data_IF_427029877619
#
_entry.id   IF_427029877619
#
_cell.length_a   1.000
_cell.length_b   1.000
_cell.length_c   1.000
_cell.angle_alpha   90.00
_cell.angle_beta   90.00
_cell.angle_gamma   90.00
#
_symmetry.space_group_name_H-M   'P 1'
#
loop_
_entity.id
_entity.type
_entity.pdbx_description
1 polymer ?
#
# COMPACT_ATOMS: atom_id res chain seq x y z
N UNK A 1 16.09 -6.89 -1.85
CA UNK A 1 16.59 -5.31 -1.85
C UNK A 1 17.70 -5.65 -2.33
N UNK A 2 18.34 -5.60 -3.80
CA UNK A 2 18.97 -5.77 -4.80
C UNK A 2 18.91 -5.23 -6.27
N UNK A 3 17.74 -4.08 -6.24
CA UNK A 3 17.50 -3.69 -7.05
C UNK A 3 17.07 -2.30 -7.56
N UNK A 4 16.36 -1.63 -8.02
CA UNK A 4 16.11 -0.38 -8.77
C UNK A 4 16.68 0.68 -7.85
N UNK A 5 16.30 0.39 -6.39
CA UNK A 5 16.07 1.77 -5.39
C UNK A 5 16.89 0.88 -4.18
N UNK A 6 17.40 2.20 -3.22
CA UNK A 6 18.57 1.81 -2.00
C UNK A 6 17.61 1.24 -1.02
N UNK A 7 16.14 2.01 -0.86
CA UNK A 7 15.55 2.11 0.14
C UNK A 7 13.94 1.87 0.13
N UNK A 8 13.28 1.53 0.51
CA UNK A 8 11.70 0.96 0.51
C UNK A 8 11.37 1.39 2.07
N UNK A 9 10.31 2.70 1.72
CA UNK A 9 9.58 2.62 3.38
C UNK A 9 8.22 2.44 2.90
N UNK A 10 7.29 1.88 4.07
CA UNK A 10 6.12 1.29 4.07
C UNK A 10 5.59 2.34 4.76
N UNK A 11 4.57 2.74 4.25
CA UNK A 11 3.26 4.32 4.90
C UNK A 11 2.39 4.21 4.94
N UNK A 12 1.29 4.64 5.64
CA UNK A 12 -0.50 4.35 5.82
C UNK A 12 -0.58 5.28 5.84
N UNK A 13 -1.87 6.17 4.94
CA UNK A 13 -2.68 7.06 4.66
C UNK A 13 -3.93 6.85 4.81
N UNK A 14 -4.95 7.46 5.04
CA UNK A 14 -6.40 7.20 5.21
C UNK A 14 -7.21 7.71 3.74
N UNK A 15 -6.33 8.22 2.50
CA UNK A 15 -6.53 8.73 1.16
C UNK A 15 -5.31 8.41 0.62
N UNK A 16 -5.54 8.36 -0.64
CA UNK A 16 -4.45 8.30 -1.76
C UNK A 16 -3.61 9.41 -1.98
N UNK A 17 -4.51 10.68 -1.80
CA UNK A 17 -4.16 12.40 -1.85
C UNK A 17 -3.60 12.13 -1.16
N UNK A 18 -3.13 11.90 0.54
CA UNK A 18 -2.78 12.54 1.61
C UNK A 18 -0.93 11.47 1.17
N UNK A 19 -1.43 10.47 0.98
CA UNK A 19 0.10 9.79 0.57
C UNK A 19 0.55 10.24 -0.09
N UNK A 20 0.06 10.97 -1.74
CA UNK A 20 0.57 11.55 -2.64
C UNK A 20 1.56 13.21 -1.92
N UNK A 21 0.31 13.85 -1.11
CA UNK A 21 0.83 15.22 -0.66
C UNK A 21 2.11 14.72 0.82
N UNK A 22 2.16 13.32 1.15
CA UNK A 22 2.61 13.47 2.13
C UNK A 22 4.64 12.82 1.23
N UNK A 23 4.78 12.49 0.44
CA UNK A 23 5.67 11.64 -0.33
C UNK A 23 6.14 13.36 -1.43
N UNK A 24 5.29 14.17 -2.09
CA UNK A 24 5.65 15.05 -2.96
C UNK A 24 6.03 16.14 -1.50
N UNK A 25 5.83 16.47 -0.45
CA UNK A 25 6.03 17.22 0.16
C UNK A 25 7.42 17.03 1.90
N UNK A 26 7.27 16.06 1.99
CA UNK A 26 7.67 15.32 2.51
C UNK A 26 9.27 14.40 2.79
N UNK A 27 8.64 13.76 1.57
CA UNK A 27 10.34 12.13 1.45
C UNK A 27 10.86 13.04 0.30
N UNK A 28 10.19 13.46 -1.42
CA UNK A 28 10.75 13.87 -2.43
C UNK A 28 11.49 14.97 -2.19
N UNK A 29 11.84 15.91 -1.05
CA UNK A 29 12.80 17.29 -1.29
C UNK A 29 13.84 16.89 -0.20
N UNK A 30 13.81 15.72 0.57
CA UNK A 30 14.78 15.62 1.51
C UNK A 30 16.16 15.67 0.52
N UNK A 31 17.07 16.61 1.17
CA UNK A 31 18.48 16.25 0.16
C UNK A 31 19.30 15.37 -0.33
N UNK A 32 19.14 14.31 -0.11
CA UNK A 32 19.55 12.75 0.00
C UNK A 32 18.70 11.91 -0.80
N UNK A 33 17.46 12.54 -1.89
CA UNK A 33 16.25 11.83 -2.33
C UNK A 33 16.31 12.13 -3.58
N UNK A 34 17.01 11.38 -4.24
CA UNK A 34 17.38 11.28 -5.75
C UNK A 34 15.76 11.03 -6.87
N UNK A 35 14.87 10.77 -6.14
CA UNK A 35 13.90 9.87 -6.86
C UNK A 35 13.08 8.91 -5.47
N UNK A 36 11.77 9.10 -6.22
CA UNK A 36 11.00 7.90 -5.08
C UNK A 36 9.68 7.51 -6.08
N UNK A 37 9.54 6.57 -5.89
CA UNK A 37 8.92 5.52 -6.63
C UNK A 37 7.07 4.56 -5.81
N UNK A 38 6.30 5.26 -5.92
CA UNK A 38 5.41 4.76 -5.09
C UNK A 38 4.50 3.40 -5.47
N UNK A 39 4.41 2.42 -4.69
CA UNK A 39 3.97 1.27 -5.02
C UNK A 39 2.24 0.85 -4.17
N UNK A 40 1.39 0.88 -4.39
CA UNK A 40 0.17 0.58 -3.86
C UNK A 40 0.00 -1.36 -3.65
N UNK A 41 -0.26 -1.43 -2.07
CA UNK A 41 -0.82 -2.79 -1.48
C UNK A 41 -1.99 -2.99 -1.91
N UNK A 42 -1.87 -3.84 -3.34
CA UNK A 42 -3.79 -3.51 -3.71
C UNK A 42 -4.50 -4.83 -2.58
N UNK A 43 -3.58 -6.15 -2.24
CA UNK A 43 -3.92 -7.13 -1.82
C UNK A 43 -3.09 -8.01 -0.91
N UNK A 44 -3.15 -8.26 0.23
CA UNK A 44 -2.73 -9.12 0.77
C UNK A 44 -2.65 -10.27 0.80
N UNK A 45 -1.50 -11.27 0.46
CA UNK A 45 -2.01 -12.83 0.57
C UNK A 45 -1.46 -13.38 1.51
N UNK A 46 -0.56 -12.92 2.15
CA UNK A 46 0.53 -13.14 3.32
C UNK A 46 0.65 -12.33 4.10
N UNK A 47 0.77 -12.58 5.54
CA UNK A 47 1.40 -10.97 6.46
C UNK A 47 1.90 -12.37 7.88
N UNK A 48 2.87 -12.13 8.37
CA UNK A 48 3.57 -12.64 9.46
C UNK A 48 3.44 -13.97 9.39
N UNK A 49 3.64 -15.04 8.40
CA UNK A 49 3.63 -16.01 7.83
C UNK A 49 2.42 -17.11 8.07
N UNK A 50 1.42 -16.13 7.98
CA UNK A 50 -0.05 -16.52 8.21
C UNK A 50 -0.41 -16.40 6.91
N UNK A 51 -1.32 -17.14 5.73
CA UNK A 51 -1.90 -17.16 4.70
C UNK A 51 -3.38 -16.38 4.83
N UNK A 52 -3.24 -15.48 4.40
CA UNK A 52 -5.10 -15.46 4.58
C UNK A 52 -5.77 -15.96 3.46
N UNK A 53 -6.97 -16.61 3.90
CA UNK A 53 -8.09 -17.50 3.72
C UNK A 53 -8.34 -17.00 2.56
N UNK A 54 -9.32 -17.01 1.32
CA UNK A 54 -9.80 -16.48 0.41
C UNK A 54 -10.99 -16.66 1.62
N UNK A 55 -11.46 -15.07 1.70
CA UNK A 55 -13.02 -14.78 2.20
C UNK A 55 -13.86 -15.69 0.82
N UNK A 56 -14.65 -16.57 1.15
CA UNK A 56 -15.88 -17.21 0.83
C UNK A 56 -16.47 -16.16 0.20
N UNK A 57 -17.23 -15.94 -0.66
CA UNK A 57 -17.99 -15.36 -1.33
C UNK A 57 -19.53 -15.79 -1.29
N UNK A 58 -19.53 -14.86 0.22
CA UNK A 58 -20.94 -14.88 0.85
C UNK A 58 -21.99 -14.14 -0.45
N UNK A 59 -23.03 -14.98 -1.31
CA UNK A 59 -23.83 -14.87 -2.00
C UNK A 59 -24.59 -13.58 -1.35
N UNK A 60 -24.68 -12.72 -1.07
CA UNK A 60 -25.76 -12.02 -0.25
C UNK A 60 -26.78 -12.15 -1.31
N UNK A 61 -27.99 -13.08 -0.48
CA UNK A 61 -29.20 -12.97 -0.68
C UNK A 61 -30.06 -11.74 -0.20
N UNK A 62 -30.37 -11.36 -1.23
CA UNK A 62 -31.38 -10.23 -0.98
C UNK A 62 -32.10 -11.03 -0.88
N UNK A 63 -32.28 -10.49 0.97
CA UNK A 63 -33.56 -10.79 1.17
C UNK A 63 -34.83 -8.98 0.53
N UNK A 64 -35.57 -9.11 0.20
CA UNK A 64 -36.70 -8.13 0.09
C UNK A 64 -37.82 -9.10 0.49
N UNK A 65 -38.07 -7.87 1.48
CA UNK A 65 -39.51 -8.28 2.51
C UNK A 65 -40.32 -6.90 2.62
#
# INVERSE_FOLDING_TARGET
>A
MSGAFDLTVIISGRTLKEVAQFVGERLAPLENVTGTATHFILKKYKEKHLVFQKQEHQEREFIFT
#
